data_IF_233499571633
#
_entry.id   IF_233499571633
#
_cell.length_a   1.000
_cell.length_b   1.000
_cell.length_c   1.000
_cell.angle_alpha   90.00
_cell.angle_beta   90.00
_cell.angle_gamma   90.00
#
_symmetry.space_group_name_H-M   'P 1'
#
loop_
_entity.id
_entity.type
_entity.pdbx_description
1 polymer ?
#
# COMPACT_ATOMS: atom_id res chain seq x y z
N UNK A 1 -0.34 -6.35 -11.59
CA UNK A 1 -0.30 -6.85 -12.88
C UNK A 1 -0.14 -5.30 -14.41
N UNK A 2 -0.62 -4.69 -13.79
CA UNK A 2 -0.90 -3.82 -14.88
C UNK A 2 0.27 -2.40 -15.53
N UNK A 3 0.95 -2.41 -14.37
CA UNK A 3 2.36 -1.82 -14.35
C UNK A 3 3.38 -3.05 -14.94
N UNK A 4 3.61 -4.30 -14.61
CA UNK A 4 4.47 -4.93 -15.05
C UNK A 4 4.05 -5.23 -16.34
N UNK A 5 2.92 -5.35 -17.21
CA UNK A 5 2.28 -5.85 -18.20
C UNK A 5 3.31 -4.46 -19.49
N UNK A 6 3.01 -3.42 -18.85
CA UNK A 6 3.78 -1.97 -19.67
C UNK A 6 5.11 -1.73 -19.47
N UNK A 7 5.45 -2.26 -18.33
CA UNK A 7 7.17 -2.84 -18.24
C UNK A 7 7.66 -3.94 -18.98
N UNK A 8 6.93 -4.74 -19.60
CA UNK A 8 7.60 -5.86 -20.68
C UNK A 8 6.93 -5.63 -22.00
N UNK A 9 5.90 -5.13 -21.97
CA UNK A 9 5.33 -4.93 -23.18
C UNK A 9 5.77 -3.72 -24.40
N UNK A 10 6.92 -4.51 -25.50
CA UNK A 10 7.35 -3.83 -26.52
C UNK A 10 8.68 -2.75 -25.37
N UNK A 11 9.31 -3.79 -24.45
CA UNK A 11 10.56 -3.22 -23.55
C UNK A 11 10.24 -2.00 -22.58
N UNK A 12 8.92 -1.68 -22.74
CA UNK A 12 8.57 -0.28 -22.10
C UNK A 12 7.60 0.35 -22.70
N UNK A 13 6.47 0.66 -22.15
CA UNK A 13 5.49 1.75 -22.85
C UNK A 13 4.82 2.48 -21.56
N UNK A 14 4.51 3.76 -21.71
CA UNK A 14 4.69 4.81 -20.82
C UNK A 14 2.85 3.93 -20.10
N UNK A 15 2.45 4.38 -18.64
CA UNK A 15 0.88 4.05 -18.28
C UNK A 15 1.01 4.92 -17.32
N UNK A 16 -0.61 5.21 -16.93
CA UNK A 16 -0.99 5.45 -15.75
C UNK A 16 -1.62 5.20 -14.49
N UNK A 17 -1.56 5.33 -13.42
CA UNK A 17 -2.30 4.54 -12.26
C UNK A 17 -3.24 5.36 -11.86
N UNK A 18 -5.09 4.82 -11.89
CA UNK A 18 -5.89 5.30 -11.08
C UNK A 18 -6.40 4.46 -9.67
N UNK A 19 -5.65 4.47 -8.86
CA UNK A 19 -6.35 3.58 -7.93
C UNK A 19 -7.64 3.80 -6.94
N UNK A 20 -8.64 2.50 -6.71
CA UNK A 20 -9.78 2.66 -6.45
C UNK A 20 -10.35 1.86 -5.55
N UNK A 21 -8.99 1.70 -4.78
CA UNK A 21 -8.81 0.98 -3.53
C UNK A 21 -8.20 2.22 -2.27
N UNK A 22 -8.76 1.69 -0.99
CA UNK A 22 -7.64 2.62 -0.03
C UNK A 22 -6.23 2.21 -0.23
N UNK A 23 -6.21 1.43 -0.22
CA UNK A 23 -4.75 0.54 -0.02
C UNK A 23 -3.78 0.89 -1.20
N UNK A 24 -4.42 0.68 -3.00
CA UNK A 24 -3.61 0.91 -3.82
C UNK A 24 -3.40 2.95 -3.96
N UNK A 25 -4.21 3.26 -3.00
CA UNK A 25 -3.98 4.64 -3.21
C UNK A 25 -3.18 5.30 -2.11
N UNK A 26 -2.87 4.86 -1.09
CA UNK A 26 -1.80 4.97 -0.19
C UNK A 26 -0.54 4.13 0.11
N UNK A 27 -0.55 2.98 -0.22
CA UNK A 27 0.41 2.51 -1.08
C UNK A 27 0.77 1.68 -2.29
N UNK A 28 0.42 0.92 -2.59
CA UNK A 28 0.86 -0.25 -4.13
C UNK A 28 0.72 1.28 -5.29
N UNK A 29 0.13 2.61 -5.54
CA UNK A 29 0.32 3.18 -6.80
C UNK A 29 1.73 3.95 -6.42
N UNK A 30 2.23 4.26 -5.30
CA UNK A 30 3.57 4.97 -5.15
C UNK A 30 4.94 3.85 -5.27
N UNK A 31 5.69 3.98 -6.04
CA UNK A 31 7.16 3.65 -5.65
C UNK A 31 7.56 2.50 -6.77
N UNK A 32 6.93 2.10 -8.02
CA UNK A 32 7.10 1.30 -9.46
C UNK A 32 7.04 -0.29 -8.92
N UNK A 33 7.26 -0.35 -7.84
CA UNK A 33 6.94 -2.27 -7.61
C UNK A 33 5.82 -2.60 -8.43
N UNK A 34 6.47 -3.63 -9.71
CA UNK A 34 4.66 -3.88 -10.05
C UNK A 34 5.61 -5.85 -10.16
N UNK A 35 4.31 -6.33 -10.12
CA UNK A 35 4.57 -7.77 -9.86
C UNK A 35 3.65 -9.08 -9.92
N UNK A 36 3.76 -9.65 -10.69
CA UNK A 36 2.70 -11.10 -10.51
C UNK A 36 3.04 -12.01 -9.52
N UNK A 37 2.12 -12.54 -8.79
CA UNK A 37 1.86 -13.98 -8.58
C UNK A 37 2.43 -15.05 -9.51
N UNK A 38 3.37 -16.49 -8.70
CA UNK A 38 3.70 -17.57 -9.55
C UNK A 38 3.70 -18.81 -8.41
N UNK A 39 3.57 -20.26 -8.96
CA UNK A 39 3.39 -21.39 -7.89
C UNK A 39 3.94 -21.15 -7.23
N UNK A 40 5.12 -20.53 -6.65
CA UNK A 40 6.26 -20.12 -6.04
C UNK A 40 5.94 -19.61 -4.71
N UNK A 41 4.74 -18.52 -5.17
CA UNK A 41 4.80 -17.30 -4.18
C UNK A 41 4.09 -16.23 -4.54
N UNK A 42 4.01 -15.38 -3.72
CA UNK A 42 3.37 -13.79 -4.00
C UNK A 42 4.38 -13.36 -4.11
N UNK A 43 4.06 -11.89 -5.69
CA UNK A 43 4.99 -11.26 -6.28
C UNK A 43 6.22 -10.83 -6.73
N UNK A 44 6.82 -12.69 -7.25
CA UNK A 44 7.68 -12.92 -6.88
C UNK A 44 8.60 -12.59 -8.46
N UNK A 45 7.64 -12.38 -9.72
CA UNK A 45 7.95 -11.92 -10.65
C UNK A 45 7.38 -10.54 -11.10
N UNK A 46 8.44 -9.54 -11.02
CA UNK A 46 8.41 -8.28 -11.12
C UNK A 46 9.06 -6.92 -12.07
N UNK A 47 9.35 -6.00 -12.29
CA UNK A 47 10.20 -4.85 -12.46
C UNK A 47 9.47 -3.81 -11.54
N UNK A 48 11.11 -2.99 -11.13
CA UNK A 48 10.50 -1.68 -10.77
C UNK A 48 10.56 -0.98 -12.18
N UNK A 49 9.30 -0.26 -11.99
CA UNK A 49 8.75 0.71 -13.29
C UNK A 49 7.69 1.65 -13.09
N UNK A 50 7.99 3.38 -12.98
CA UNK A 50 7.06 4.18 -12.77
C UNK A 50 5.96 4.37 -13.27
N UNK A 51 5.11 4.33 -13.15
CA UNK A 51 4.25 5.60 -13.89
C UNK A 51 4.23 6.66 -14.49
N UNK A 52 3.59 7.53 -15.47
CA UNK A 52 4.28 8.90 -15.41
C UNK A 52 3.14 9.54 -14.88
N UNK A 53 1.78 9.24 -14.16
CA UNK A 53 0.95 9.84 -12.99
C UNK A 53 0.19 8.45 -12.65
N UNK A 54 -0.18 9.35 -11.06
CA UNK A 54 -1.19 8.35 -10.33
C UNK A 54 -2.35 9.47 -10.08
N UNK A 55 -3.53 9.19 -10.59
CA UNK A 55 -4.51 10.01 -10.41
C UNK A 55 -5.25 9.33 -9.26
N UNK A 56 -5.17 9.96 -8.30
CA UNK A 56 -6.42 9.72 -6.45
C UNK A 56 -7.46 10.03 -6.16
N UNK A 57 -8.32 9.63 -6.37
CA UNK A 57 -9.81 10.30 -6.53
C UNK A 57 -10.50 9.35 -5.10
N UNK A 58 -10.64 10.48 -4.16
CA UNK A 58 -10.94 9.64 -2.95
C UNK A 58 -12.46 9.27 -3.03
N UNK A 59 -13.04 9.98 -3.49
CA UNK A 59 -14.32 9.39 -3.90
C UNK A 59 -15.26 8.46 -4.37
N UNK A 60 -13.96 7.71 -5.44
CA UNK A 60 -14.05 6.34 -5.90
C UNK A 60 -13.69 5.16 -4.73
N UNK A 61 -13.76 5.33 -3.43
CA UNK A 61 -13.59 4.79 -2.24
C UNK A 61 -15.01 4.86 -1.66
N UNK A 62 -16.13 5.84 -2.52
CA UNK A 62 -17.14 5.78 -1.15
C UNK A 62 -17.67 4.39 -1.64
N UNK A 63 -17.48 3.48 -2.51
CA UNK A 63 -18.19 2.36 -3.01
C UNK A 63 -17.19 1.40 -2.59
N UNK A 64 -16.47 1.06 -2.07
CA UNK A 64 -15.89 0.13 -1.33
C UNK A 64 -16.62 -0.68 0.06
N UNK A 65 -16.70 -1.67 0.19
CA UNK A 65 -17.46 -2.59 1.51
C UNK A 65 -16.08 -1.89 2.22
N UNK A 66 -16.61 -2.39 3.96
CA UNK A 66 -15.92 -1.66 5.08
C UNK A 66 -14.64 -2.52 5.22
N UNK A 67 -14.63 -3.87 4.91
CA UNK A 67 -13.41 -4.76 4.60
C UNK A 67 -11.94 -4.48 4.26
N UNK A 68 -12.66 -4.34 2.83
CA UNK A 68 -11.54 -3.58 2.02
C UNK A 68 -10.82 -2.16 1.87
N UNK A 69 -11.96 -1.60 2.51
CA UNK A 69 -11.62 -0.39 3.07
C UNK A 69 -10.66 -0.42 4.40
N UNK A 70 -10.62 -0.99 5.43
CA UNK A 70 -9.68 -1.03 6.05
C UNK A 70 -8.03 -2.18 5.75
N UNK A 71 -8.84 -2.86 4.43
CA UNK A 71 -7.26 -3.20 4.29
C UNK A 71 -5.86 -1.90 4.22
N UNK A 72 -6.87 -1.02 3.57
CA UNK A 72 -6.21 0.18 3.28
C UNK A 72 -5.48 1.38 4.39
N UNK A 73 -6.63 1.05 5.44
CA UNK A 73 -6.35 1.45 6.80
C UNK A 73 -5.15 1.34 7.51
N UNK A 74 -5.38 0.02 7.35
CA UNK A 74 -3.69 -0.69 8.50
C UNK A 74 -2.59 0.15 7.81
N UNK A 75 -2.28 0.11 6.15
CA UNK A 75 -0.76 0.86 5.65
C UNK A 75 -1.25 2.31 6.00
N UNK A 76 -2.01 3.40 6.42
CA UNK A 76 -1.93 4.22 6.72
C UNK A 76 -1.54 4.32 8.27
N UNK A 77 -1.73 3.51 9.00
CA UNK A 77 -1.84 2.82 10.72
C UNK A 77 -0.30 2.69 10.72
N UNK A 78 0.44 1.84 9.86
CA UNK A 78 1.58 1.76 9.66
C UNK A 78 2.98 2.54 9.28
N UNK A 79 2.44 3.80 8.28
CA UNK A 79 2.94 4.67 8.08
C UNK A 79 2.96 5.71 9.43
N UNK A 80 1.73 5.68 9.79
CA UNK A 80 1.90 6.10 11.26
C UNK A 80 2.92 5.94 12.39
N UNK A 81 3.20 4.48 12.30
CA UNK A 81 4.10 4.39 13.40
C UNK A 81 5.41 4.17 12.73
N UNK A 82 5.78 4.20 11.34
CA UNK A 82 7.16 4.46 11.24
C UNK A 82 7.77 5.89 11.06
N UNK A 83 6.94 6.85 11.56
CA UNK A 83 7.14 8.18 11.90
C UNK A 83 6.35 9.55 11.11
N UNK A 84 4.75 9.09 11.37
CA UNK A 84 4.46 10.22 11.20
C UNK A 84 3.18 10.16 12.26
N UNK A 85 3.76 10.49 13.02
CA UNK A 85 3.39 10.88 14.89
C UNK A 85 1.47 11.39 14.88
N UNK A 86 1.05 12.61 14.26
CA UNK A 86 -0.15 13.28 13.85
C UNK A 86 -0.68 12.41 13.25
N UNK A 87 0.01 11.42 12.10
CA UNK A 87 -1.41 10.72 11.91
C UNK A 87 -1.75 9.27 12.35
N UNK A 88 -0.86 8.77 12.86
CA UNK A 88 -1.25 8.26 14.32
C UNK A 88 -2.16 8.08 15.09
N UNK A 89 -1.90 9.37 15.54
CA UNK A 89 -2.74 10.21 16.55
C UNK A 89 -4.37 9.96 15.69
N UNK A 90 -4.01 10.84 15.03
CA UNK A 90 -5.66 10.91 14.35
C UNK A 90 -6.37 9.89 13.86
N UNK A 91 -5.40 8.56 14.05
CA UNK A 91 -6.06 7.45 13.52
C UNK A 91 -6.26 6.37 14.62
N UNK A 92 -5.78 6.76 15.87
CA UNK A 92 -6.21 6.25 17.36
C UNK A 92 -7.59 6.85 17.89
N UNK A 93 -7.74 8.10 17.47
CA UNK A 93 -8.79 9.39 17.98
C UNK A 93 -10.31 8.32 17.68
N UNK A 94 -10.37 8.19 15.88
CA UNK A 94 -11.66 7.73 15.66
C UNK A 94 -11.55 6.73 14.06
N UNK A 95 -12.30 5.59 13.80
CA UNK A 95 -12.16 4.65 12.70
C UNK A 95 -11.77 6.01 11.81
N UNK A 96 -11.27 5.87 10.72
CA UNK A 96 -11.20 6.05 9.29
C UNK A 96 -12.44 5.28 8.45
N UNK A 97 -13.02 6.41 7.87
CA UNK A 97 -14.17 5.83 6.57
C UNK A 97 -14.16 6.64 5.16
N UNK A 98 -14.93 5.98 4.24
CA UNK A 98 -15.07 6.44 2.79
C UNK A 98 -15.44 7.69 3.17
N UNK A 99 -15.95 8.63 3.96
CA UNK A 99 -16.74 9.47 3.85
C UNK A 99 -16.42 10.57 5.12
N UNK A 100 -14.80 10.33 5.52
CA UNK A 100 -14.32 11.06 6.27
C UNK A 100 -14.32 12.30 5.87
N UNK A 101 -14.16 13.67 6.36
CA UNK A 101 -13.94 14.86 5.94
C UNK A 101 -12.15 15.27 5.38
N UNK A 102 -11.34 14.31 6.67
CA UNK A 102 -10.56 14.83 6.10
C UNK A 102 -9.71 13.72 5.29
N UNK A 103 -10.26 12.68 4.71
CA UNK A 103 -10.11 11.37 3.89
C UNK A 103 -8.43 11.81 3.31
N UNK A 104 -9.27 12.25 2.09
CA UNK A 104 -7.64 13.56 1.21
C UNK A 104 -6.41 14.04 1.85
N UNK A 105 -6.64 14.33 3.23
CA UNK A 105 -5.60 14.87 4.01
C UNK A 105 -4.46 13.70 4.38
N UNK A 106 -5.38 12.25 5.25
CA UNK A 106 -4.90 11.34 5.29
C UNK A 106 -4.04 10.58 3.78
N UNK A 107 -4.81 10.89 2.95
CA UNK A 107 -4.13 9.87 1.74
C UNK A 107 -2.88 10.78 1.17
N UNK A 108 -3.06 12.16 1.21
CA UNK A 108 -1.82 12.91 0.91
C UNK A 108 -0.85 12.80 2.02
N UNK A 109 -0.93 12.82 3.50
CA UNK A 109 0.33 11.92 4.02
C UNK A 109 0.84 10.74 4.00
N UNK A 110 -0.34 10.13 3.62
CA UNK A 110 0.43 8.81 3.39
C UNK A 110 1.64 8.56 2.27
N UNK A 111 0.70 8.77 0.95
CA UNK A 111 1.56 9.70 -0.04
C UNK A 111 3.20 10.26 0.12
N UNK A 112 2.72 10.83 0.37
CA UNK A 112 4.07 12.01 0.93
C UNK A 112 4.74 11.39 1.19
N UNK A 113 4.62 10.66 2.71
CA UNK A 113 5.61 10.13 3.21
C UNK A 113 5.99 8.94 2.51
N UNK A 114 5.14 8.23 1.62
CA UNK A 114 5.86 6.87 0.86
C UNK A 114 6.78 7.42 -0.30
N UNK A 115 6.13 8.54 -0.81
CA UNK A 115 6.93 8.94 -1.88
C UNK A 115 8.48 9.25 -1.28
N UNK A 116 8.82 10.35 -0.01
CA UNK A 116 10.09 11.03 0.44
C UNK A 116 10.96 9.40 0.59
N UNK A 117 10.33 8.60 1.09
CA UNK A 117 10.97 6.83 1.26
C UNK A 117 11.43 6.42 0.45
N UNK A 118 10.66 5.87 -1.13
CA UNK A 118 10.94 5.71 -2.33
C UNK A 118 11.97 6.85 -2.94
N UNK A 119 11.64 8.07 -2.55
CA UNK A 119 12.56 9.18 -3.56
C UNK A 119 14.11 9.16 -3.09
N UNK A 120 14.12 8.48 -1.79
CA UNK A 120 15.75 8.34 -1.56
C UNK A 120 16.22 6.55 -1.74
N UNK A 121 15.60 5.45 -1.75
CA UNK A 121 15.68 4.23 -1.89
C UNK A 121 14.77 3.76 -2.99
N UNK A 122 14.95 4.15 -3.97
CA UNK A 122 13.71 3.27 -5.44
C UNK A 122 13.72 1.72 -5.28
N UNK A 123 15.08 1.05 -5.08
CA UNK A 123 15.53 -0.34 -5.94
C UNK A 123 15.23 -1.01 -4.22
N UNK A 124 15.02 -0.25 -3.41
CA UNK A 124 14.70 -1.30 -1.89
C UNK A 124 15.92 -1.62 -1.31
N UNK A 125 17.32 -1.22 -1.77
CA UNK A 125 18.53 -1.23 -1.02
C UNK A 125 19.19 -0.81 0.30
N UNK A 126 18.17 -0.38 0.81
CA UNK A 126 18.13 0.19 2.45
C UNK A 126 16.97 0.57 2.93
N UNK A 127 16.88 1.58 3.41
CA UNK A 127 15.66 2.39 4.24
C UNK A 127 14.22 2.14 3.76
N UNK A 128 14.37 1.78 2.70
CA UNK A 128 12.66 1.52 2.02
C UNK A 128 12.09 0.12 2.41
N UNK A 129 13.20 -0.68 3.25
CA UNK A 129 12.81 -1.77 3.79
C UNK A 129 11.79 -1.91 5.07
N UNK A 130 12.16 -0.43 5.50
CA UNK A 130 11.10 -0.10 6.76
C UNK A 130 9.63 -0.38 6.42
N UNK A 131 9.57 0.26 4.97
CA UNK A 131 8.06 -0.30 4.74
C UNK A 131 7.52 -1.17 5.05
N UNK A 132 8.31 -2.27 4.94
CA UNK A 132 7.62 -3.82 5.60
C UNK A 132 7.60 -3.75 6.88
N UNK A 133 7.52 -3.09 7.44
CA UNK A 133 6.88 -3.68 8.76
C UNK A 133 5.72 -3.93 9.00
N UNK A 134 5.49 -5.08 10.05
CA UNK A 134 4.96 -6.26 10.24
C UNK A 134 5.12 -7.03 8.95
N UNK A 135 4.95 -6.99 7.68
CA UNK A 135 4.87 -7.36 6.91
C UNK A 135 5.44 -9.21 6.63
N UNK A 136 6.28 -9.63 7.83
CA UNK A 136 6.53 -10.73 7.86
C UNK A 136 5.81 -11.76 8.35
N UNK A 137 5.11 -10.78 9.26
CA UNK A 137 4.50 -11.90 10.24
C UNK A 137 3.03 -11.94 8.70
N UNK A 138 2.67 -11.10 8.30
CA UNK A 138 1.47 -10.50 7.29
C UNK A 138 1.21 -11.41 6.29
N UNK A 139 2.54 -12.18 5.95
CA UNK A 139 2.86 -12.66 4.81
C UNK A 139 2.58 -14.25 5.16
N UNK A 140 3.13 -14.87 6.35
CA UNK A 140 2.94 -16.38 6.86
C UNK A 140 1.60 -16.11 7.20
N UNK A 141 0.55 -15.13 7.92
CA UNK A 141 -0.65 -15.35 8.00
C UNK A 141 -1.68 -15.61 6.68
N UNK A 142 -1.26 -14.57 5.69
CA UNK A 142 -1.80 -14.52 4.34
C UNK A 142 -1.90 -16.40 4.48
N UNK A 143 -0.60 -16.94 4.09
CA UNK A 143 0.06 -17.55 3.20
C UNK A 143 -1.02 -19.17 4.25
N UNK A 144 -0.63 -18.83 5.20
CA UNK A 144 -1.39 -20.33 6.62
C UNK A 144 -2.79 -20.37 6.45
N UNK A 145 -3.14 -18.84 6.12
CA UNK A 145 -4.83 -18.65 6.33
C UNK A 145 -5.44 -19.05 4.53
N UNK A 146 -4.72 -19.47 3.72
CA UNK A 146 -5.16 -19.97 2.35
C UNK A 146 -5.21 -18.20 1.48
N UNK A 147 -5.15 -17.23 1.96
CA UNK A 147 -5.65 -15.79 1.61
C UNK A 147 -6.98 -16.00 2.62
N UNK A 148 -7.53 -16.30 3.28
CA UNK A 148 -8.34 -16.11 3.86
C UNK A 148 -9.05 -14.51 4.86
N UNK A 149 -7.47 -14.53 5.46
CA UNK A 149 -7.32 -13.35 6.13
C UNK A 149 -6.33 -11.97 4.78
N UNK A 150 -7.01 -11.07 5.01
CA UNK A 150 -6.76 -10.07 3.73
C UNK A 150 -5.60 -9.20 4.42
N UNK A 151 -5.33 -8.62 3.22
CA UNK A 151 -3.55 -8.18 3.31
C UNK A 151 -3.89 -7.34 4.25
N UNK A 152 -4.57 -6.38 4.44
CA UNK A 152 -4.39 -5.35 5.48
C UNK A 152 -4.75 -5.80 6.81
N UNK A 153 -5.72 -6.42 7.30
CA UNK A 153 -5.76 -7.49 8.03
C UNK A 153 -4.86 -7.72 8.60
N UNK A 154 -3.84 -8.84 7.66
CA UNK A 154 -2.33 -9.13 8.15
C UNK A 154 -1.04 -8.71 8.67
N UNK A 155 -1.25 -7.33 8.01
CA UNK A 155 0.09 -6.07 8.15
C UNK A 155 -0.88 -5.74 9.78
N UNK A 156 -1.92 -5.71 9.78
CA UNK A 156 -2.45 -5.17 11.41
C UNK A 156 -2.15 -5.89 12.46
N UNK A 157 -2.24 -7.20 12.63
CA UNK A 157 -2.25 -8.22 13.28
C UNK A 157 -0.52 -8.23 13.42
N UNK A 158 0.69 -7.95 11.89
CA UNK A 158 2.08 -8.16 12.19
C UNK A 158 2.59 -6.92 12.88
N UNK A 159 1.52 -6.12 12.86
CA UNK A 159 2.02 -4.82 13.48
C UNK A 159 1.60 -5.01 15.54
N UNK A 160 0.70 -5.13 15.38
CA UNK A 160 0.72 -5.96 17.21
C UNK A 160 1.24 -6.80 17.66
N UNK A 161 1.86 -7.93 16.62
CA UNK A 161 2.96 -9.03 17.21
C UNK A 161 4.44 -8.15 17.10
N UNK A 162 4.31 -7.10 16.94
CA UNK A 162 5.57 -6.34 16.95
C UNK A 162 5.64 -5.19 18.47
N UNK A 163 4.58 -4.57 18.69
CA UNK A 163 4.17 -3.86 19.28
C UNK A 163 4.75 -4.48 21.39
#
# INVERSE_FOLDING_TARGET
LGGFAASIYLRGIPFVQVPTTLLAAVDSSVGGKTAIDIASGKNLVGAFYQPLAVYCDVNLLQTMTPTHFADGVAECIKYGVLGQPDLFKRLSLSPLTPTAADLDHIVTQCVQHKNHVVSEDEFEKGNRALLNLGHTFAHAIEHLSNFEVTHGYAVAIGLAMMA
#
